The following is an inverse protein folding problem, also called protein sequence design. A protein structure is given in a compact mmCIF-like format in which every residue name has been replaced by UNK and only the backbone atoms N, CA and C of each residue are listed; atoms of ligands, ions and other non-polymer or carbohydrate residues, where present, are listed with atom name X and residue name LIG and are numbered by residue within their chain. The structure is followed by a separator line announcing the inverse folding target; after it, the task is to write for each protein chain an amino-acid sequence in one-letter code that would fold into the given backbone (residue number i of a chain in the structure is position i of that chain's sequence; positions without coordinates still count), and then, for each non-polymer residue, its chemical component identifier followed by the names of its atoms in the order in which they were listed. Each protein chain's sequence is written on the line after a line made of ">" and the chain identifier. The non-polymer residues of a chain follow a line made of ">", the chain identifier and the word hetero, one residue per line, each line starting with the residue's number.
data_IF_082787268361
#
_entry.id   IF_082787268361
#
_cell.length_a   1.000
_cell.length_b   1.000
_cell.length_c   1.000
_cell.angle_alpha   90.00
_cell.angle_beta   90.00
_cell.angle_gamma   90.00
#
_symmetry.space_group_name_H-M   'P 1'
#
loop_
_entity.id
_entity.type
_entity.pdbx_description
1 polymer ?
#
# COMPACT_ATOMS: atom_id res chain seq x y z
N UNK A 1 9.18 2.30 -16.36
CA UNK A 1 10.20 1.65 -15.00
C UNK A 1 10.23 0.58 -15.88
N UNK A 2 9.51 -0.57 -16.09
CA UNK A 2 9.97 -1.87 -16.18
C UNK A 2 11.01 -1.80 -17.63
N UNK A 3 10.45 -1.07 -18.43
CA UNK A 3 11.01 -0.74 -19.78
C UNK A 3 12.50 -0.03 -19.95
N UNK A 4 12.51 0.71 -19.16
CA UNK A 4 14.12 1.45 -18.39
C UNK A 4 15.24 0.38 -17.62
N UNK A 5 14.25 -0.32 -16.71
CA UNK A 5 15.10 -1.44 -15.97
C UNK A 5 15.12 -2.97 -15.88
N UNK A 6 15.03 -3.32 -17.34
CA UNK A 6 14.80 -4.54 -17.62
C UNK A 6 15.24 -5.74 -16.46
N UNK A 7 14.45 -7.12 -16.28
CA UNK A 7 15.11 -7.79 -15.32
C UNK A 7 15.27 -7.48 -13.95
N UNK A 8 15.25 -6.12 -13.69
CA UNK A 8 15.63 -5.40 -12.19
C UNK A 8 14.61 -5.34 -11.27
N UNK A 9 14.31 -6.24 -10.34
CA UNK A 9 13.17 -6.22 -9.29
C UNK A 9 13.07 -4.87 -9.04
N UNK A 10 11.67 -4.97 -8.78
CA UNK A 10 11.29 -3.56 -8.28
C UNK A 10 9.98 -3.73 -7.23
N UNK A 11 10.67 -2.75 -5.78
CA UNK A 11 9.72 -2.73 -4.49
C UNK A 11 9.48 -1.49 -4.71
N UNK A 12 7.89 -1.23 -4.76
CA UNK A 12 7.29 0.11 -4.32
C UNK A 12 6.76 0.29 -3.53
N UNK A 13 6.91 1.80 -2.60
CA UNK A 13 6.07 1.93 -1.24
C UNK A 13 4.98 3.45 -1.99
N UNK A 14 4.12 3.09 -0.88
CA UNK A 14 2.95 4.29 -1.25
C UNK A 14 3.39 5.17 -0.28
N UNK A 15 3.25 6.29 -0.83
CA UNK A 15 3.37 7.58 -0.70
C UNK A 15 1.57 8.34 -0.43
N UNK A 16 1.99 9.29 -0.28
CA UNK A 16 0.93 10.42 0.71
C UNK A 16 0.24 11.15 -0.42
N UNK A 17 0.79 10.63 -1.74
CA UNK A 17 0.01 11.60 -2.72
C UNK A 17 -0.59 10.85 -3.99
N UNK A 18 -1.00 9.20 -3.78
CA UNK A 18 -1.02 8.74 -4.89
C UNK A 18 -2.58 8.21 -4.29
N UNK A 19 -3.30 9.18 -3.55
CA UNK A 19 -5.10 8.86 -3.04
C UNK A 19 -5.38 10.85 -3.61
N UNK A 20 -6.36 10.50 -3.51
CA UNK A 20 -7.22 11.77 -3.78
C UNK A 20 -8.18 11.90 -2.95
N UNK A 21 -8.35 12.85 -1.93
CA UNK A 21 -7.73 14.01 -1.85
C UNK A 21 -6.95 13.60 -1.18
N UNK A 22 -5.82 14.37 -1.42
CA UNK A 22 -4.50 14.11 -0.70
C UNK A 22 -4.17 13.82 0.50
N UNK A 23 -3.16 13.07 1.16
CA UNK A 23 -3.46 12.18 2.51
C UNK A 23 -4.47 11.83 3.31
N UNK A 24 -5.06 11.43 2.30
CA UNK A 24 -6.88 10.99 2.54
C UNK A 24 -6.54 9.19 2.57
N UNK A 25 -6.16 8.77 3.67
CA UNK A 25 -5.86 7.28 3.69
C UNK A 25 -7.01 6.39 4.79
N UNK A 26 -7.72 5.88 4.24
CA UNK A 26 -9.30 5.33 5.39
C UNK A 26 -8.66 4.13 6.17
N UNK A 27 -8.56 3.75 7.44
CA UNK A 27 -8.07 2.67 7.86
C UNK A 27 -8.76 1.36 7.12
N UNK A 28 -8.66 0.09 7.37
CA UNK A 28 -9.45 -1.18 6.88
C UNK A 28 -10.79 -0.99 7.41
N UNK A 29 -11.55 -0.30 8.63
CA UNK A 29 -12.34 -0.66 9.09
C UNK A 29 -13.36 0.74 8.99
N UNK A 30 -12.70 1.76 7.54
CA UNK A 30 -13.87 2.04 7.12
C UNK A 30 -14.55 1.37 5.95
N UNK A 31 -15.82 1.20 6.30
CA UNK A 31 -15.83 0.30 5.19
C UNK A 31 -17.39 0.73 4.18
N UNK A 32 -17.13 1.64 4.60
CA UNK A 32 -18.65 2.49 3.75
C UNK A 32 -18.07 2.62 2.00
N UNK A 33 -18.93 2.45 1.33
CA UNK A 33 -18.45 2.16 -0.32
C UNK A 33 -17.90 3.45 -0.85
N UNK A 34 -18.85 4.72 -0.20
CA UNK A 34 -18.55 6.10 -0.73
C UNK A 34 -16.90 6.22 -0.25
N UNK A 35 -16.57 5.78 1.30
CA UNK A 35 -14.86 6.52 1.86
C UNK A 35 -14.27 5.73 1.92
N UNK A 36 -14.16 4.34 1.42
CA UNK A 36 -13.07 3.12 1.86
C UNK A 36 -11.86 3.76 0.24
N UNK A 37 -10.39 3.16 0.55
CA UNK A 37 -10.08 3.76 -0.30
C UNK A 37 -9.56 1.55 -1.33
N UNK A 38 -10.64 1.00 -1.38
CA UNK A 38 -10.13 0.11 -2.21
C UNK A 38 -9.93 -0.03 -3.51
N UNK A 39 -10.40 1.28 -4.04
CA UNK A 39 -10.33 1.92 -5.47
C UNK A 39 -9.06 1.63 -5.40
N UNK A 40 -8.17 2.28 -4.92
CA UNK A 40 -6.75 2.48 -5.13
C UNK A 40 -5.95 1.65 -4.88
N UNK A 41 -6.34 0.79 -3.41
CA UNK A 41 -5.43 -0.29 -3.24
C UNK A 41 -5.62 -1.55 -4.28
N UNK A 42 -6.89 -1.87 -5.09
CA UNK A 42 -6.95 -2.43 -5.98
C UNK A 42 -6.43 -2.18 -7.26
N UNK A 43 -5.97 -1.21 -7.62
CA UNK A 43 -4.94 -0.91 -8.66
C UNK A 43 -4.14 -1.06 -8.40
N UNK A 44 -3.29 -0.30 -7.45
CA UNK A 44 -1.91 -1.06 -6.75
C UNK A 44 -1.67 -2.39 -7.19
N UNK A 45 -2.43 -3.10 -6.43
CA UNK A 45 -2.46 -4.81 -6.98
C UNK A 45 -2.90 -5.15 -8.22
N UNK A 46 -3.41 -4.32 -8.81
CA UNK A 46 -3.12 -4.82 -10.43
C UNK A 46 -1.59 -4.83 -10.77
N UNK A 47 -1.21 -3.41 -10.50
CA UNK A 47 -0.63 -2.62 -11.34
C UNK A 47 1.38 -3.51 -10.54
N UNK A 48 1.39 -3.59 -9.52
CA UNK A 48 2.32 -4.28 -8.84
C UNK A 48 2.69 -5.65 -8.92
N UNK A 49 1.69 -6.23 -9.36
CA UNK A 49 1.85 -7.79 -9.59
C UNK A 49 2.80 -7.97 -10.76
N UNK A 50 2.87 -7.19 -11.64
CA UNK A 50 4.24 -7.66 -12.27
C UNK A 50 5.31 -7.20 -12.13
N UNK A 51 5.81 -6.49 -10.80
CA UNK A 51 6.71 -6.75 -9.87
C UNK A 51 6.89 -7.49 -8.88
N UNK A 52 5.96 -7.57 -7.96
CA UNK A 52 5.89 -8.34 -6.50
C UNK A 52 5.26 -9.68 -6.69
N UNK A 53 5.80 -10.86 -6.03
CA UNK A 53 5.04 -12.21 -5.80
C UNK A 53 3.73 -12.10 -5.82
N UNK A 54 2.93 -12.64 -6.27
CA UNK A 54 1.36 -13.34 -6.02
C UNK A 54 1.06 -13.14 -4.53
N UNK A 55 1.62 -13.72 -4.01
CA UNK A 55 1.72 -14.04 -2.15
C UNK A 55 1.11 -12.86 -1.53
N UNK A 56 1.57 -11.66 -1.64
CA UNK A 56 1.61 -10.41 -1.37
C UNK A 56 0.38 -9.67 -1.95
N UNK A 57 -0.43 -9.72 -2.49
CA UNK A 57 -1.70 -9.47 -2.86
C UNK A 57 -2.89 -9.06 -1.84
N UNK A 58 -2.98 -9.98 -1.06
CA UNK A 58 -3.72 -9.86 0.09
C UNK A 58 -3.92 -8.59 0.85
N UNK A 59 -2.61 -8.64 1.17
CA UNK A 59 -1.66 -7.18 1.97
C UNK A 59 -1.91 -6.14 1.66
N UNK A 60 -1.71 -5.76 -0.21
CA UNK A 60 -1.61 -4.92 -0.64
C UNK A 60 -3.03 -4.32 -0.99
N UNK A 61 -4.03 -5.35 -1.37
CA UNK A 61 -5.60 -5.15 -0.70
C UNK A 61 -5.89 -4.26 0.16
N UNK A 62 -5.35 -4.81 1.37
CA UNK A 62 -5.79 -4.55 2.59
C UNK A 62 -5.23 -3.33 2.85
N UNK A 63 -4.26 -2.87 2.94
CA UNK A 63 -3.41 -1.44 3.59
C UNK A 63 -2.40 -1.15 2.96
N UNK A 64 -1.92 -1.70 1.27
CA UNK A 64 -0.79 -0.84 0.40
C UNK A 64 0.67 -1.30 1.22
N UNK A 65 0.56 -2.09 2.56
CA UNK A 65 1.86 -3.18 2.47
C UNK A 65 2.08 -4.36 2.40
N UNK A 66 3.68 -4.73 2.39
CA UNK A 66 3.46 -6.42 2.05
C UNK A 66 5.28 -6.44 2.62
N UNK A 67 5.77 -7.92 2.71
CA UNK A 67 6.57 -8.16 2.95
C UNK A 67 6.82 -9.47 1.50
N UNK A 68 8.31 -9.02 1.84
CA UNK A 68 8.74 -10.19 0.09
C UNK A 68 10.09 -11.18 0.60
N UNK A 69 10.58 -12.02 0.81
CA UNK A 69 11.46 -12.74 1.00
C UNK A 69 12.42 -12.66 -0.37
N UNK A 70 13.75 -11.66 -0.55
CA UNK A 70 13.80 -11.34 -1.91
C UNK A 70 15.33 -12.66 -1.94
N UNK A 71 15.83 -13.38 -0.95
CA UNK A 71 16.84 -14.17 -1.13
C UNK A 71 16.58 -14.83 0.37
N UNK A 72 17.22 -16.16 0.80
CA UNK A 72 17.33 -16.60 2.11
C UNK A 72 18.15 -15.49 2.73
N UNK A 73 17.44 -15.34 4.07
CA UNK A 73 18.01 -14.12 5.35
C UNK A 73 18.37 -12.74 4.70
N UNK A 74 17.04 -12.40 3.47
CA UNK A 74 16.91 -11.20 3.14
C UNK A 74 16.11 -11.21 2.78
N UNK A 75 14.46 -9.99 3.80
CA UNK A 75 13.84 -9.97 4.07
C UNK A 75 13.32 -8.32 3.72
N UNK A 76 12.31 -7.94 2.30
CA UNK A 76 12.23 -6.40 2.51
C UNK A 76 10.23 -6.05 2.88
N UNK A 77 10.51 -5.25 3.59
CA UNK A 77 8.53 -5.03 4.36
C UNK A 77 8.76 -3.49 3.58
N UNK A 78 7.62 -3.15 2.87
CA UNK A 78 6.98 -2.09 2.83
C UNK A 78 5.67 -2.08 3.81
N UNK A 79 6.28 -0.30 4.09
CA UNK A 79 5.16 0.14 4.89
C UNK A 79 3.79 1.01 4.06
N UNK A 80 2.72 0.87 4.20
CA UNK A 80 1.99 2.22 4.37
C UNK A 80 1.91 3.17 4.85
N UNK A 81 3.08 4.31 4.98
CA UNK A 81 3.68 5.40 6.12
C UNK A 81 2.23 6.22 6.70
N UNK A 82 1.27 5.98 5.59
CA UNK A 82 0.05 7.41 5.99
C UNK A 82 -1.08 6.89 6.78
N UNK A 83 -0.70 5.58 7.58
CA UNK A 83 -1.15 5.71 8.61
C UNK A 83 -0.38 5.44 10.24
N UNK A 84 0.61 6.06 9.70
CA UNK A 84 1.07 7.22 10.67
C UNK A 84 1.70 8.99 10.32
N UNK A 85 0.70 9.20 9.30
CA UNK A 85 1.13 10.75 8.49
C UNK A 85 0.22 11.19 9.48
N UNK A 86 0.92 12.81 9.90
CA UNK A 86 0.17 13.47 10.82
C UNK A 86 -0.75 14.22 9.77
N UNK A 87 -0.89 14.30 8.55
CA UNK A 87 -1.88 14.93 7.36
C UNK A 87 -3.21 14.23 7.22
N UNK A 88 -3.06 12.80 7.06
CA UNK A 88 -3.89 11.98 7.37
C UNK A 88 -5.25 11.93 8.35
N UNK A 89 -6.26 12.67 8.03
CA UNK A 89 -7.32 13.08 8.88
C UNK A 89 -8.18 11.97 9.18
N UNK A 90 -8.02 10.90 8.54
CA UNK A 90 -8.95 9.67 8.75
C UNK A 90 -8.74 9.62 10.57
N UNK A 91 -7.21 9.47 10.80
CA UNK A 91 -6.59 8.89 12.04
C UNK A 91 -6.98 9.88 13.40
N UNK A 92 -7.93 10.76 12.75
CA UNK A 92 -8.99 11.43 13.95
C UNK A 92 -9.51 10.95 14.28
N UNK A 93 -10.56 9.76 14.08
CA UNK A 93 -11.32 8.43 14.66
C UNK A 93 -10.63 7.66 15.27
N UNK A 94 -9.34 7.01 14.97
CA UNK A 94 -8.54 6.35 15.67
C UNK A 94 -6.86 5.95 14.93
N UNK A 95 -6.54 6.59 15.79
CA UNK A 95 -4.87 6.46 15.50
C UNK A 95 -4.19 4.82 15.81
N UNK A 96 -4.58 4.09 16.50
CA UNK A 96 -4.09 2.92 17.12
C UNK A 96 -4.10 2.15 16.36
N UNK A 97 -2.71 1.64 15.79
CA UNK A 97 -2.29 0.79 14.42
C UNK A 97 -3.29 0.33 13.85
N UNK A 98 -3.45 1.02 12.67
CA UNK A 98 -4.47 1.37 11.93
C UNK A 98 -5.25 0.31 11.16
N UNK A 99 -4.07 -0.57 10.39
CA UNK A 99 -4.45 -1.73 9.75
C UNK A 99 -3.84 -3.01 9.95
#
# INVERSE_FOLDING_TARGET
>A
MSDMFPGVPIFPALGNHESSPVNSFPPPYISSPESNIAWLYNELDAQWRRWLPAGVSHTVRRGAFYSVLVRPGFRIISLNMNYCNNKNWWLLLNSTDPA
#
